data_IF_911815060071
#
_entry.id   IF_911815060071
#
_cell.length_a   1.000
_cell.length_b   1.000
_cell.length_c   1.000
_cell.angle_alpha   90.00
_cell.angle_beta   90.00
_cell.angle_gamma   90.00
#
_symmetry.space_group_name_H-M   'P 1'
#
loop_
_entity.id
_entity.type
_entity.pdbx_description
1 polymer ?
#
# COMPACT_ATOMS: atom_id res chain seq x y z
N UNK A 1 -7.86 34.67 23.10
CA UNK A 1 -8.84 34.25 21.91
C UNK A 1 -8.08 33.24 21.52
N UNK A 2 -8.94 32.20 21.05
CA UNK A 2 -8.44 31.04 20.91
C UNK A 2 -8.11 30.93 19.37
N UNK A 3 -7.20 30.32 18.72
CA UNK A 3 -6.85 29.97 17.56
C UNK A 3 -7.02 28.08 17.03
N UNK A 4 -7.72 28.04 18.22
CA UNK A 4 -7.86 26.41 18.76
C UNK A 4 -8.84 25.50 17.87
N UNK A 5 -9.63 25.89 16.99
CA UNK A 5 -11.13 24.78 16.17
C UNK A 5 -10.75 24.89 15.01
N UNK A 6 -9.97 25.45 14.41
CA UNK A 6 -9.62 25.35 12.83
C UNK A 6 -8.27 24.28 12.67
N UNK A 7 -7.17 24.54 13.44
CA UNK A 7 -6.12 23.49 13.47
C UNK A 7 -7.21 22.30 14.11
N UNK A 8 -7.18 22.10 14.68
CA UNK A 8 -7.79 20.35 15.15
C UNK A 8 -8.78 19.95 14.21
N UNK A 9 -9.70 20.93 12.89
CA UNK A 9 -10.41 20.27 11.91
C UNK A 9 -9.52 19.65 11.06
N UNK A 10 -8.34 20.29 10.63
CA UNK A 10 -7.30 20.06 9.90
C UNK A 10 -6.56 18.65 10.40
N UNK A 11 -6.35 18.86 11.44
CA UNK A 11 -5.79 17.36 11.71
C UNK A 11 -6.40 15.99 11.77
N UNK A 12 -7.90 16.21 12.05
CA UNK A 12 -8.90 15.31 11.67
C UNK A 12 -9.05 14.51 10.15
N UNK A 13 -8.75 15.43 9.45
CA UNK A 13 -8.80 15.29 7.90
C UNK A 13 -7.42 13.99 7.53
N UNK A 14 -6.22 13.93 8.47
CA UNK A 14 -5.42 13.20 8.28
C UNK A 14 -5.30 11.45 8.62
N UNK A 15 -5.28 10.69 8.18
CA UNK A 15 -5.50 9.18 8.44
C UNK A 15 -4.30 8.89 9.05
N UNK A 16 -4.69 8.31 10.01
CA UNK A 16 -3.75 7.96 11.32
C UNK A 16 -3.50 6.65 11.44
N UNK A 17 -3.97 5.85 10.21
CA UNK A 17 -3.97 4.32 9.76
C UNK A 17 -4.63 3.87 8.56
N UNK A 18 -4.75 2.53 8.00
CA UNK A 18 -5.31 2.56 6.63
C UNK A 18 -7.02 2.58 7.01
N UNK A 19 -7.53 2.34 8.12
CA UNK A 19 -8.91 1.89 8.47
C UNK A 19 -9.16 3.40 8.36
N UNK A 20 -8.69 4.44 8.11
CA UNK A 20 -9.14 6.11 8.61
C UNK A 20 -9.61 6.38 6.70
N UNK A 21 -8.32 5.13 5.97
CA UNK A 21 -8.63 6.22 4.86
C UNK A 21 -9.80 5.84 3.84
N UNK A 22 -10.66 4.47 4.45
CA UNK A 22 -12.09 4.47 3.78
C UNK A 22 -12.99 4.78 4.29
N UNK A 23 -13.39 6.11 4.24
CA UNK A 23 -14.08 6.33 5.41
C UNK A 23 -16.06 6.31 4.79
N UNK A 24 -16.09 5.45 3.43
CA UNK A 24 -17.64 5.73 3.08
C UNK A 24 -17.29 4.05 2.54
N UNK A 25 -18.53 3.72 2.65
CA UNK A 25 -19.03 2.03 1.55
C UNK A 25 -17.60 1.10 2.20
N UNK A 26 -17.17 0.72 3.59
CA UNK A 26 -16.32 0.24 4.61
C UNK A 26 -16.49 -1.65 4.17
N UNK A 27 -17.79 -1.48 3.79
CA UNK A 27 -18.68 -3.16 3.44
C UNK A 27 -17.92 -3.64 2.49
N UNK A 28 -17.65 -2.47 1.25
CA UNK A 28 -17.55 -3.01 -0.30
C UNK A 28 -15.61 -2.89 0.00
N UNK A 29 -14.82 -2.08 0.59
CA UNK A 29 -13.41 -2.06 0.69
C UNK A 29 -13.07 -1.89 1.86
N UNK A 30 -12.41 -2.98 2.15
CA UNK A 30 -11.09 -2.59 3.74
C UNK A 30 -9.29 -2.68 3.01
N UNK A 31 -8.53 -1.59 3.97
CA UNK A 31 -7.09 -1.53 3.33
C UNK A 31 -6.73 -2.29 4.30
N UNK A 32 -5.57 -3.12 4.11
CA UNK A 32 -5.01 -3.69 5.46
C UNK A 32 -3.47 -3.91 5.07
N UNK A 33 -2.53 -3.97 5.63
CA UNK A 33 -1.22 -4.64 5.69
C UNK A 33 -1.13 -6.62 5.88
N UNK A 34 -0.33 -6.86 4.87
CA UNK A 34 -0.76 -8.57 4.58
C UNK A 34 -0.27 -8.99 6.00
N UNK A 35 -0.77 -9.82 6.21
CA UNK A 35 -0.93 -10.85 7.32
C UNK A 35 0.55 -11.80 6.54
N UNK A 36 0.83 -12.49 7.69
CA UNK A 36 2.37 -13.52 7.69
C UNK A 36 1.37 -14.83 6.69
N UNK A 37 0.25 -14.96 7.20
CA UNK A 37 -0.56 -16.05 6.43
C UNK A 37 -0.39 -15.25 5.00
N UNK A 38 -1.27 -14.18 4.70
CA UNK A 38 -0.94 -13.58 3.27
C UNK A 38 0.15 -13.51 2.34
N UNK A 39 1.46 -13.59 3.09
CA UNK A 39 2.60 -13.47 3.00
C UNK A 39 2.96 -14.50 2.37
N UNK A 40 2.76 -15.89 3.11
CA UNK A 40 2.73 -17.11 3.05
C UNK A 40 2.05 -17.48 1.93
N UNK A 41 0.82 -17.45 1.47
CA UNK A 41 0.47 -17.32 0.37
C UNK A 41 1.08 -16.97 -0.67
N UNK A 42 1.92 -15.69 -0.92
CA UNK A 42 2.45 -15.38 -2.38
C UNK A 42 3.97 -15.58 -2.09
N UNK A 43 4.34 -16.77 -1.01
CA UNK A 43 6.23 -16.97 -1.00
C UNK A 43 5.88 -17.29 -2.41
N UNK A 44 7.19 -17.62 -2.88
CA UNK A 44 7.63 -18.21 -4.38
C UNK A 44 8.90 -17.93 -4.64
N UNK A 45 9.46 -19.21 -4.92
CA UNK A 45 10.87 -19.57 -5.15
C UNK A 45 11.29 -18.02 -6.58
N UNK A 46 11.96 -17.20 -6.56
CA UNK A 46 12.09 -16.18 -7.39
C UNK A 46 13.48 -16.37 -7.98
N UNK A 47 14.41 -16.40 -7.31
CA UNK A 47 15.80 -17.15 -7.54
C UNK A 47 15.93 -17.36 -8.88
N UNK A 48 15.16 -18.48 -9.46
CA UNK A 48 15.11 -18.68 -10.86
C UNK A 48 14.00 -18.57 -11.58
N UNK A 49 12.67 -17.89 -11.12
CA UNK A 49 11.86 -17.58 -11.73
C UNK A 49 12.26 -16.01 -12.46
N UNK A 50 12.69 -15.46 -12.15
CA UNK A 50 13.59 -13.87 -11.98
C UNK A 50 14.63 -13.63 -13.33
N UNK A 51 14.30 -14.30 -14.82
CA UNK A 51 15.28 -14.03 -15.89
C UNK A 51 15.12 -12.42 -16.00
N UNK A 52 14.06 -11.37 -15.38
CA UNK A 52 13.57 -10.19 -15.20
C UNK A 52 15.32 -9.18 -14.48
N UNK A 53 15.30 -8.22 -15.04
CA UNK A 53 15.83 -6.88 -14.29
C UNK A 53 15.60 -6.43 -13.34
N UNK A 54 15.85 -6.57 -12.07
CA UNK A 54 15.26 -5.54 -10.81
C UNK A 54 15.18 -4.43 -11.40
N UNK A 55 14.40 -3.78 -11.61
CA UNK A 55 13.53 -2.06 -11.66
C UNK A 55 14.08 -0.99 -10.87
N UNK A 56 14.03 -1.58 -9.57
CA UNK A 56 14.06 -0.40 -8.32
C UNK A 56 14.03 -1.46 -7.24
N UNK A 57 15.07 -0.52 -6.32
CA UNK A 57 15.07 -1.29 -4.64
C UNK A 57 14.10 -0.58 -3.92
N UNK A 58 13.38 -1.02 -3.00
CA UNK A 58 12.08 -0.63 -1.70
C UNK A 58 12.90 -0.37 -0.48
N UNK A 59 12.95 0.53 0.38
CA UNK A 59 13.15 0.40 1.61
C UNK A 59 11.57 0.49 2.14
N UNK A 60 11.54 0.74 3.81
CA UNK A 60 10.23 1.08 3.94
C UNK A 60 9.46 0.60 3.94
N UNK A 61 9.12 -0.58 3.56
CA UNK A 61 8.23 -1.28 2.90
C UNK A 61 7.14 -1.94 3.38
N UNK A 62 5.54 -2.05 2.55
CA UNK A 62 5.21 -3.13 3.23
C UNK A 62 4.43 -3.53 1.82
N UNK A 63 3.59 -4.84 2.19
CA UNK A 63 2.53 -5.47 1.01
C UNK A 63 1.17 -4.74 1.81
N UNK A 64 0.38 -3.83 1.07
CA UNK A 64 -0.69 -3.18 1.02
C UNK A 64 -2.04 -4.39 0.24
N UNK A 65 -2.78 -4.59 1.32
CA UNK A 65 -3.76 -5.32 0.66
C UNK A 65 -5.17 -4.27 0.39
N UNK A 66 -5.78 -4.34 -0.71
CA UNK A 66 -6.78 -4.00 -0.88
C UNK A 66 -7.64 -5.16 -1.14
N UNK A 67 -9.03 -5.15 -0.25
CA UNK A 67 -9.79 -5.95 0.08
C UNK A 67 -10.89 -5.66 -0.62
N UNK A 68 -11.24 -5.95 -1.64
CA UNK A 68 -13.31 -5.85 -2.28
C UNK A 68 -14.07 -6.39 -1.89
N UNK A 69 -15.16 -6.04 -1.70
CA UNK A 69 -16.18 -6.94 -1.93
C UNK A 69 -17.29 -6.79 -3.03
N UNK A 70 -17.88 -7.87 -3.80
CA UNK A 70 -18.28 -7.81 -5.19
C UNK A 70 -19.20 -9.10 -5.07
N UNK A 71 -20.63 -8.64 -5.08
CA UNK A 71 -21.33 -9.84 -4.96
C UNK A 71 -21.26 -11.07 -4.13
N UNK A 72 -20.95 -10.80 -3.04
CA UNK A 72 -20.91 -11.90 -1.71
C UNK A 72 -19.27 -12.45 -1.77
N UNK A 73 -18.40 -12.05 -2.96
CA UNK A 73 -17.02 -12.57 -2.66
C UNK A 73 -16.12 -11.60 -2.10
N UNK A 74 -14.94 -12.08 -1.54
CA UNK A 74 -13.78 -11.08 -1.43
C UNK A 74 -12.90 -11.57 -2.51
N UNK A 75 -12.53 -10.33 -3.28
CA UNK A 75 -11.07 -9.97 -3.71
C UNK A 75 -10.23 -9.45 -3.04
N UNK A 76 -9.04 -10.12 -3.05
CA UNK A 76 -7.52 -9.33 -2.45
C UNK A 76 -6.77 -8.81 -3.72
N UNK A 77 -5.90 -7.59 -3.25
CA UNK A 77 -5.23 -7.54 -4.69
C UNK A 77 -4.33 -6.59 -3.66
N UNK A 78 -2.91 -7.68 -3.56
CA UNK A 78 -1.85 -7.61 -2.97
C UNK A 78 -0.66 -6.25 -3.21
N UNK A 79 -0.20 -5.24 -3.13
CA UNK A 79 0.45 -4.03 -3.76
C UNK A 79 1.59 -3.72 -2.55
N UNK A 80 2.67 -3.88 -3.69
CA UNK A 80 4.07 -3.65 -2.63
C UNK A 80 4.06 -2.03 -2.66
N UNK A 81 4.23 -1.93 -1.83
CA UNK A 81 4.49 -0.06 -1.05
C UNK A 81 5.88 0.44 -0.47
N UNK A 82 6.35 1.29 -0.45
CA UNK A 82 7.19 1.74 0.18
C UNK A 82 8.54 2.64 -0.45
N UNK A 83 9.48 3.22 -0.28
CA UNK A 83 10.12 4.23 -0.69
C UNK A 83 11.53 3.90 -1.43
N UNK A 84 11.24 3.99 -2.75
CA UNK A 84 12.73 3.97 -3.92
C UNK A 84 13.81 4.49 -3.19
N UNK A 85 14.34 3.47 -2.98
CA UNK A 85 15.95 3.79 -2.37
C UNK A 85 16.90 5.09 -2.95
N UNK A 86 16.78 4.94 -4.21
CA UNK A 86 17.56 5.85 -5.15
C UNK A 86 17.14 7.36 -5.35
N UNK A 87 15.58 7.72 -4.81
CA UNK A 87 15.24 9.04 -4.93
C UNK A 87 14.22 9.30 -3.54
N UNK A 88 14.15 8.35 -2.84
CA UNK A 88 13.26 8.23 -1.79
C UNK A 88 11.61 8.78 -2.13
N UNK A 89 11.27 8.56 -3.17
CA UNK A 89 9.89 8.30 -3.47
C UNK A 89 8.99 7.55 -3.19
N UNK A 90 7.56 7.80 -2.32
CA UNK A 90 6.79 6.92 -2.44
C UNK A 90 6.13 6.07 -3.27
N UNK A 91 6.35 4.34 -3.60
CA UNK A 91 5.51 4.30 -4.66
C UNK A 91 4.57 2.86 -4.06
N UNK A 92 3.37 2.93 -5.05
CA UNK A 92 2.82 1.79 -4.95
C UNK A 92 2.41 1.28 -6.36
N UNK A 93 2.46 -0.28 -6.22
CA UNK A 93 3.53 -0.79 -7.48
C UNK A 93 2.08 -1.39 -7.99
N UNK A 94 2.37 -2.32 -9.40
CA UNK A 94 1.09 -2.94 -9.63
C UNK A 94 0.87 -4.35 -8.68
N UNK A 95 0.13 -5.15 -8.83
CA UNK A 95 -0.80 -6.45 -8.08
C UNK A 95 0.72 -7.43 -8.18
N UNK A 96 0.93 -7.45 -6.83
CA UNK A 96 2.24 -8.71 -6.40
C UNK A 96 1.58 -10.18 -6.76
N UNK A 97 2.43 -10.71 -7.41
CA UNK A 97 2.39 -12.20 -7.86
C UNK A 97 2.73 -13.15 -7.06
N UNK A 98 4.47 -12.54 -6.74
CA UNK A 98 5.26 -13.74 -5.75
C UNK A 98 6.08 -12.92 -4.69
N UNK A 99 6.57 -13.26 -3.54
CA UNK A 99 7.42 -12.49 -3.25
C UNK A 99 8.34 -13.91 -2.74
N UNK A 100 9.85 -13.48 -2.49
CA UNK A 100 10.59 -13.88 -2.13
C UNK A 100 11.76 -13.45 -1.02
N UNK A 101 11.12 -14.14 0.21
CA UNK A 101 11.23 -13.29 1.34
C UNK A 101 12.71 -13.54 1.82
N UNK A 102 13.33 -14.50 1.43
CA UNK A 102 14.93 -15.00 1.41
C UNK A 102 15.89 -14.22 0.36
N UNK A 103 15.54 -13.63 -0.52
CA UNK A 103 16.32 -12.93 -1.52
C UNK A 103 15.90 -11.14 -1.41
N UNK A 104 14.62 -11.09 -0.61
CA UNK A 104 14.23 -10.12 -0.53
C UNK A 104 13.69 -9.79 -2.07
N UNK A 105 12.87 -10.35 -3.08
CA UNK A 105 12.46 -9.92 -4.18
C UNK A 105 11.19 -10.11 -4.24
N UNK A 106 10.43 -8.75 -4.97
CA UNK A 106 9.31 -9.34 -5.15
C UNK A 106 8.52 -9.17 -6.24
N UNK A 107 8.64 -10.19 -6.65
CA UNK A 107 7.44 -10.13 -8.56
C UNK A 107 6.38 -9.24 -8.18
N UNK A 108 6.07 -8.34 -9.32
CA UNK A 108 4.44 -7.53 -9.84
C UNK A 108 3.99 -8.38 -10.92
N UNK A 109 3.01 -7.90 -10.83
CA UNK A 109 2.00 -8.27 -12.73
C UNK A 109 3.25 -7.27 -13.64
N UNK A 110 4.07 -6.62 -13.42
CA UNK A 110 4.63 -6.08 -14.45
C UNK A 110 6.02 -5.89 -14.41
N UNK A 111 6.46 -6.36 -13.55
CA UNK A 111 7.86 -5.93 -12.58
C UNK A 111 8.70 -6.47 -11.79
N UNK A 112 9.77 -6.79 -11.41
CA UNK A 112 10.37 -7.59 -10.26
C UNK A 112 11.21 -6.48 -9.31
N UNK A 113 10.49 -6.09 -8.05
CA UNK A 113 11.36 -5.39 -7.48
C UNK A 113 12.23 -5.84 -6.48
N UNK A 114 13.56 -4.83 -5.80
CA UNK A 114 14.12 -5.83 -4.38
C UNK A 114 13.51 -4.82 -3.51
N UNK A 115 13.43 -5.58 -2.73
CA UNK A 115 13.22 -4.96 -1.10
C UNK A 115 14.35 -4.80 0.01
N UNK A 116 14.44 -4.10 1.01
CA UNK A 116 15.53 -3.93 1.92
C UNK A 116 14.83 -3.53 3.08
N UNK A 117 15.36 -4.37 3.92
CA UNK A 117 15.14 -4.71 5.46
C UNK A 117 13.71 -4.99 5.79
N UNK A 118 13.66 -5.41 7.37
CA UNK A 118 12.01 -5.87 7.53
C UNK A 118 10.78 -5.73 6.89
N UNK A 119 9.76 -6.12 6.79
CA UNK A 119 8.22 -5.12 6.64
C UNK A 119 8.54 -4.25 7.38
N UNK A 120 7.75 -2.67 7.48
CA UNK A 120 7.20 -1.92 8.22
C UNK A 120 6.00 -1.78 8.88
N UNK A 121 6.23 -2.31 10.26
CA UNK A 121 4.88 -2.79 11.14
C UNK A 121 3.91 -1.75 10.99
N UNK A 122 4.47 -0.59 11.11
CA UNK A 122 3.79 0.86 11.18
C UNK A 122 4.53 2.04 10.24
N UNK A 123 3.46 2.15 8.82
CA UNK A 123 3.88 3.00 8.13
C UNK A 123 3.97 4.43 8.52
N UNK A 124 4.87 5.23 8.24
CA UNK A 124 5.00 6.52 7.95
C UNK A 124 3.53 7.49 7.64
N UNK A 125 3.40 8.70 8.25
CA UNK A 125 2.20 9.45 7.72
C UNK A 125 2.06 9.88 6.33
N UNK A 126 3.45 9.96 5.67
CA UNK A 126 3.57 10.18 3.97
C UNK A 126 3.33 8.95 3.21
N UNK A 127 3.49 7.40 3.57
CA UNK A 127 3.21 6.43 3.16
C UNK A 127 1.50 6.32 3.08
N UNK A 128 0.68 6.36 4.04
CA UNK A 128 -0.83 6.67 4.43
C UNK A 128 -1.20 7.91 3.76
N UNK A 129 -0.73 9.22 3.25
CA UNK A 129 -1.03 10.00 2.33
C UNK A 129 -1.31 9.48 1.18
N UNK A 130 0.06 8.74 0.95
CA UNK A 130 0.17 8.54 -0.62
C UNK A 130 -0.48 7.93 -0.97
N UNK A 131 -1.43 6.58 0.02
CA UNK A 131 -2.03 5.80 -0.53
C UNK A 131 -3.42 6.29 -0.77
N UNK A 132 -3.72 7.50 -0.02
CA UNK A 132 -4.85 8.20 -0.51
C UNK A 132 -4.91 8.90 -1.54
N UNK A 133 -3.68 9.68 -2.06
CA UNK A 133 -3.14 10.26 -3.51
C UNK A 133 -3.65 9.32 -4.61
N UNK A 134 -2.99 7.60 -4.27
CA UNK A 134 -3.37 6.87 -5.24
C UNK A 134 -4.47 6.28 -5.66
N UNK A 135 -5.15 6.05 -4.62
CA UNK A 135 -6.65 5.61 -4.94
C UNK A 135 -7.71 6.84 -5.49
N UNK A 136 -7.30 8.38 -5.20
CA UNK A 136 -7.89 9.25 -5.52
C UNK A 136 -7.54 8.93 -7.18
N UNK A 137 -6.30 8.89 -7.63
CA UNK A 137 -6.06 9.04 -8.90
C UNK A 137 -6.29 7.92 -9.77
N UNK A 138 -7.12 6.74 -9.24
CA UNK A 138 -7.62 5.41 -9.81
C UNK A 138 -9.08 5.48 -9.79
N UNK A 139 -9.65 6.98 -9.41
CA UNK A 139 -10.73 7.05 -10.01
C UNK A 139 -11.53 6.63 -8.88
N UNK A 140 -11.37 6.06 -7.90
CA UNK A 140 -12.38 5.21 -6.73
C UNK A 140 -12.43 6.08 -5.24
N UNK A 141 -11.71 7.12 -4.96
CA UNK A 141 -11.32 7.65 -3.77
C UNK A 141 -12.65 8.10 -3.54
N UNK A 142 -13.31 8.86 -4.57
CA UNK A 142 -14.70 9.44 -4.61
C UNK A 142 -15.60 8.05 -3.70
N UNK A 143 -15.72 7.19 -3.98
CA UNK A 143 -16.55 6.09 -4.03
C UNK A 143 -16.41 5.39 -2.73
N UNK A 144 -15.06 5.81 -1.86
CA UNK A 144 -15.16 5.47 -0.97
C UNK A 144 -14.64 6.20 0.20
N UNK A 145 -14.84 7.69 -0.22
CA UNK A 145 -14.46 8.72 0.67
C UNK A 145 -12.91 8.72 1.13
N UNK A 146 -12.38 8.35 0.14
CA UNK A 146 -10.84 8.61 0.29
C UNK A 146 -10.63 10.37 0.49
N UNK A 147 -9.95 10.79 1.55
CA UNK A 147 -9.44 12.37 1.66
C UNK A 147 -8.19 12.54 0.30
N UNK A 148 -8.80 14.01 0.04
CA UNK A 148 -8.30 14.11 -1.29
C UNK A 148 -6.78 15.19 -0.91
N UNK A 149 -5.52 14.59 -0.89
CA UNK A 149 -4.13 14.99 -1.05
C UNK A 149 -3.59 15.33 -2.30
N UNK A 150 -2.59 16.01 -2.33
CA UNK A 150 -2.15 16.13 -3.74
C UNK A 150 -0.62 16.59 -3.20
N UNK A 151 0.07 16.25 -4.46
CA UNK A 151 1.77 16.59 -4.35
C UNK A 151 1.90 16.85 -5.39
#
# INVERSE_FOLDING_TARGET
MSDEPETQRLQDLIPQNLDDIIRANRDKCRLAFATDEECHELERDLANAAAGKVCHTLKDWNLLMIHVTANGSVKSLPKLLGGVQETGQCWITSTVKGIDTHTGLVLTENSLYRVVGPRDSEPDKHLLLHVCVWLNQRGVGRYFGVPEFFY
#
